data_IF_047370927257
#
_entry.id   IF_047370927257
#
_cell.length_a   1.000
_cell.length_b   1.000
_cell.length_c   1.000
_cell.angle_alpha   90.00
_cell.angle_beta   90.00
_cell.angle_gamma   90.00
#
_symmetry.space_group_name_H-M   'P 1'
#
loop_
_entity.id
_entity.type
_entity.pdbx_description
1 polymer ?
#
# COMPACT_ATOMS: atom_id res chain seq x y z
N UNK A 1 22.39 51.64 14.04
CA UNK A 1 21.94 51.11 12.54
C UNK A 1 22.26 49.80 12.61
N UNK A 2 21.17 48.94 12.98
CA UNK A 2 21.98 47.23 12.74
C UNK A 2 21.43 46.85 11.93
N UNK A 3 22.57 46.29 10.57
CA UNK A 3 21.64 45.95 9.29
C UNK A 3 21.71 44.35 9.83
N UNK A 4 20.52 43.96 9.75
CA UNK A 4 20.41 42.41 9.73
C UNK A 4 20.14 41.68 8.51
N UNK A 5 21.54 40.62 8.55
CA UNK A 5 21.56 39.74 7.30
C UNK A 5 20.70 38.66 7.57
N UNK A 6 19.56 38.64 6.96
CA UNK A 6 18.72 37.45 6.94
C UNK A 6 19.70 36.37 5.67
N UNK A 7 20.21 35.55 6.08
CA UNK A 7 20.93 34.22 6.13
C UNK A 7 19.13 33.66 5.31
N UNK A 8 19.27 33.13 3.51
CA UNK A 8 18.07 32.85 3.19
C UNK A 8 17.54 31.44 4.01
N UNK A 9 16.72 31.27 4.63
CA UNK A 9 16.06 29.78 5.18
C UNK A 9 15.80 28.95 4.16
N UNK A 10 16.96 28.05 4.25
CA UNK A 10 16.71 26.75 3.01
C UNK A 10 15.64 25.66 3.29
N UNK A 11 14.42 26.16 3.36
CA UNK A 11 13.31 25.62 2.82
C UNK A 11 13.04 24.19 2.25
N UNK A 12 13.95 23.33 3.48
CA UNK A 12 13.85 21.84 2.68
C UNK A 12 13.47 21.38 2.13
N UNK A 13 13.05 21.45 0.50
CA UNK A 13 12.57 20.77 -0.39
C UNK A 13 12.10 19.22 -0.31
N UNK A 14 11.26 18.77 0.64
CA UNK A 14 11.50 17.33 1.22
C UNK A 14 11.06 16.71 -0.42
N UNK A 15 12.60 15.96 -0.64
CA UNK A 15 12.26 15.20 -2.27
C UNK A 15 11.93 13.42 -1.41
N UNK A 16 10.17 13.48 -2.01
CA UNK A 16 9.80 12.24 -1.57
C UNK A 16 10.58 11.23 -2.22
N UNK A 17 10.75 10.14 -1.45
CA UNK A 17 11.58 8.82 -1.53
C UNK A 17 10.66 8.27 -2.21
N UNK A 18 11.30 7.77 -3.69
CA UNK A 18 10.16 6.52 -3.96
C UNK A 18 10.51 5.20 -3.83
N UNK A 19 9.58 3.93 -3.86
CA UNK A 19 10.11 3.03 -2.68
C UNK A 19 10.75 2.01 -4.01
N UNK A 20 9.85 2.12 -5.40
CA UNK A 20 10.21 0.98 -6.92
C UNK A 20 10.61 1.80 -7.60
N UNK A 21 10.23 3.21 -8.15
CA UNK A 21 10.35 4.00 -9.19
C UNK A 21 11.74 5.00 -9.29
N UNK A 22 12.47 4.93 -9.84
CA UNK A 22 13.09 5.91 -9.55
C UNK A 22 12.92 6.71 -10.67
N UNK A 23 14.08 7.73 -11.11
CA UNK A 23 13.77 8.88 -12.63
C UNK A 23 13.30 7.92 -13.90
N UNK A 24 12.14 8.89 -14.21
CA UNK A 24 11.54 8.11 -15.72
C UNK A 24 12.80 8.31 -16.80
N UNK A 25 12.82 7.43 -17.47
CA UNK A 25 13.35 7.60 -18.57
C UNK A 25 13.02 8.68 -19.82
N UNK A 26 11.55 8.49 -20.12
CA UNK A 26 11.21 9.33 -20.60
C UNK A 26 10.34 10.12 -20.23
N UNK A 27 9.89 11.57 -19.56
CA UNK A 27 8.77 12.23 -19.09
C UNK A 27 8.36 13.53 -20.08
N UNK A 28 7.47 13.63 -20.62
CA UNK A 28 7.14 15.34 -21.04
C UNK A 28 6.32 15.83 -20.86
N UNK A 29 5.70 15.47 -19.43
CA UNK A 29 4.47 16.12 -18.84
C UNK A 29 3.12 15.54 -18.74
N UNK A 30 3.05 14.67 -20.45
CA UNK A 30 1.54 13.92 -20.58
C UNK A 30 1.99 12.38 -20.26
N UNK A 31 3.09 11.92 -20.91
CA UNK A 31 3.54 10.61 -20.74
C UNK A 31 5.11 10.47 -19.57
N UNK A 32 5.11 9.09 -18.94
CA UNK A 32 6.66 8.81 -18.85
C UNK A 32 6.40 7.60 -18.54
N UNK A 33 7.52 6.88 -19.05
CA UNK A 33 8.21 5.45 -18.90
C UNK A 33 9.28 5.02 -17.93
N UNK A 34 9.06 4.15 -17.19
CA UNK A 34 10.63 3.51 -17.16
C UNK A 34 10.47 2.11 -17.10
N UNK A 35 11.97 1.15 -17.54
CA UNK A 35 12.28 -0.05 -16.91
C UNK A 35 12.99 -0.23 -16.14
N UNK A 36 11.90 -1.08 -14.90
CA UNK A 36 12.21 -1.30 -13.50
C UNK A 36 12.98 -2.50 -13.26
N UNK A 37 14.03 -3.00 -12.60
CA UNK A 37 14.34 -4.24 -12.25
C UNK A 37 13.96 -4.14 -10.83
N UNK A 38 12.89 -5.33 -10.36
CA UNK A 38 12.41 -5.26 -9.30
C UNK A 38 13.47 -6.74 -9.02
N UNK A 39 14.09 -6.41 -7.46
CA UNK A 39 15.10 -7.03 -6.83
C UNK A 39 14.38 -7.73 -5.50
N UNK A 40 14.93 -9.14 -5.23
CA UNK A 40 14.55 -9.66 -3.90
C UNK A 40 15.61 -9.24 -3.30
N UNK A 41 16.69 -8.53 -3.24
CA UNK A 41 17.77 -7.90 -2.29
C UNK A 41 17.09 -6.72 -2.12
N UNK A 42 16.87 -6.07 -2.70
CA UNK A 42 16.09 -4.44 -2.69
C UNK A 42 14.68 -4.45 -1.77
N UNK A 43 14.02 -5.46 -2.15
CA UNK A 43 12.47 -5.77 -1.58
C UNK A 43 11.96 -6.48 -1.07
N UNK A 44 12.53 -6.83 0.01
CA UNK A 44 12.95 -8.48 0.96
C UNK A 44 11.37 -8.76 1.40
N UNK A 45 10.31 -7.76 1.13
CA UNK A 45 8.88 -8.13 1.69
C UNK A 45 8.39 -9.41 0.33
N UNK A 46 9.15 -8.80 -1.09
CA UNK A 46 8.61 -9.83 -1.88
C UNK A 46 9.02 -11.37 -2.19
N UNK A 47 10.03 -11.88 -1.19
CA UNK A 47 11.11 -12.34 -0.82
C UNK A 47 10.21 -13.29 0.34
N UNK A 48 9.52 -12.94 0.98
CA UNK A 48 8.87 -13.39 2.04
C UNK A 48 7.04 -13.45 1.78
N UNK A 49 6.90 -13.01 0.54
CA UNK A 49 4.91 -13.12 -0.12
C UNK A 49 4.85 -14.56 -1.23
N UNK A 50 5.06 -15.54 -0.51
CA UNK A 50 4.64 -16.98 -1.39
C UNK A 50 3.42 -17.06 -1.89
N UNK A 51 3.77 -17.40 -2.86
CA UNK A 51 2.28 -18.09 -4.07
C UNK A 51 2.25 -18.98 -4.73
N UNK A 52 2.37 -20.18 -4.39
CA UNK A 52 2.51 -21.71 -4.49
C UNK A 52 3.87 -22.44 -4.10
N UNK A 53 4.98 -21.46 -3.29
CA UNK A 53 6.15 -21.64 -2.94
C UNK A 53 7.09 -20.72 -3.53
N UNK A 54 6.54 -19.67 -4.71
CA UNK A 54 7.40 -18.74 -5.49
C UNK A 54 7.26 -17.36 -4.73
N UNK A 55 8.48 -16.88 -5.10
CA UNK A 55 8.03 -15.39 -4.38
C UNK A 55 7.28 -15.05 -5.57
N UNK A 56 6.27 -14.10 -5.17
CA UNK A 56 5.37 -13.45 -6.26
C UNK A 56 5.14 -11.76 -5.49
N UNK A 57 4.98 -10.76 -6.51
CA UNK A 57 4.48 -9.51 -5.81
C UNK A 57 3.46 -9.23 -5.47
N UNK A 58 3.05 -8.54 -3.67
CA UNK A 58 2.35 -8.31 -3.53
C UNK A 58 1.34 -7.21 -4.54
N UNK A 59 0.06 -7.30 -4.21
CA UNK A 59 -1.06 -6.66 -5.27
C UNK A 59 -0.29 -5.06 -5.06
N UNK A 60 -0.54 -5.42 -3.52
CA UNK A 60 -0.19 -3.31 -2.77
C UNK A 60 0.79 -3.15 -3.61
N UNK A 61 1.63 -3.86 -3.43
CA UNK A 61 3.16 -3.40 -4.42
C UNK A 61 3.56 -2.78 -5.98
N UNK A 62 1.72 -3.61 -6.79
CA UNK A 62 2.13 -3.01 -7.59
C UNK A 62 0.75 -1.54 -7.66
N UNK A 63 0.15 -1.47 -6.81
CA UNK A 63 -0.50 0.03 -6.58
C UNK A 63 0.21 0.80 -5.66
N UNK A 64 0.72 0.38 -5.47
CA UNK A 64 2.29 1.11 -4.93
C UNK A 64 3.04 1.87 -5.97
N UNK A 65 3.30 0.92 -7.13
CA UNK A 65 4.19 1.39 -8.50
C UNK A 65 3.00 2.41 -9.09
N UNK A 66 2.09 2.21 -8.98
CA UNK A 66 0.97 3.76 -9.60
C UNK A 66 0.61 4.65 -9.03
N UNK A 67 1.02 4.68 -7.48
CA UNK A 67 0.68 5.67 -6.97
C UNK A 67 2.55 6.64 -7.10
N UNK A 68 3.25 5.61 -7.24
CA UNK A 68 4.83 6.71 -7.63
C UNK A 68 4.75 6.73 -9.21
N UNK A 69 4.38 6.26 -9.88
CA UNK A 69 3.90 6.57 -11.53
C UNK A 69 3.15 7.80 -11.59
N UNK A 70 2.02 8.04 -10.61
CA UNK A 70 1.38 9.67 -10.62
C UNK A 70 1.62 10.69 -10.22
N UNK A 71 2.29 10.06 -8.75
CA UNK A 71 3.31 11.09 -7.97
C UNK A 71 4.18 11.56 -9.14
N UNK A 72 4.57 11.23 -9.93
CA UNK A 72 5.65 12.34 -10.88
C UNK A 72 5.55 13.14 -11.31
N UNK A 73 4.19 13.10 -11.50
CA UNK A 73 3.96 14.33 -12.72
C UNK A 73 3.21 15.31 -11.97
N UNK A 74 2.91 15.63 -10.84
CA UNK A 74 2.76 16.24 -10.02
C UNK A 74 3.12 16.20 -8.35
N UNK A 75 3.87 16.97 -7.98
CA UNK A 75 4.68 16.50 -6.45
C UNK A 75 3.73 16.92 -5.67
N UNK A 76 3.20 17.68 -5.90
CA UNK A 76 2.50 18.49 -4.69
C UNK A 76 0.62 17.90 -4.53
N UNK A 77 0.35 16.87 -5.27
CA UNK A 77 -1.13 16.30 -5.27
C UNK A 77 -0.52 14.73 -4.64
N UNK A 78 -1.61 14.16 -4.54
CA UNK A 78 -1.24 12.46 -3.71
C UNK A 78 -2.53 12.04 -4.21
N UNK A 79 -2.36 11.04 -4.26
CA UNK A 79 -2.99 9.40 -4.60
C UNK A 79 -4.32 9.44 -3.63
N UNK A 80 -5.67 10.04 -4.18
CA UNK A 80 -6.53 9.74 -3.35
C UNK A 80 -7.79 8.14 -3.78
N UNK A 81 -8.07 7.86 -4.95
CA UNK A 81 -8.10 7.15 -5.68
C UNK A 81 -7.78 6.18 -6.60
N UNK A 82 -7.73 4.89 -6.57
CA UNK A 82 -7.44 4.06 -7.81
C UNK A 82 -8.53 3.35 -8.34
N UNK A 83 -8.93 3.71 -9.70
CA UNK A 83 -10.22 2.85 -10.37
C UNK A 83 -9.75 2.24 -11.29
N UNK A 84 -11.08 1.53 -12.16
CA UNK A 84 -10.60 0.31 -12.77
C UNK A 84 -9.43 -0.36 -13.18
N UNK A 85 -9.55 -1.08 -11.72
CA UNK A 85 -7.60 -1.55 -10.92
C UNK A 85 -7.96 -3.35 -11.95
N UNK A 86 -7.07 -3.28 -13.06
CA UNK A 86 -7.27 -5.16 -13.55
C UNK A 86 -5.96 -5.45 -13.28
N UNK A 87 -5.85 -6.81 -12.72
CA UNK A 87 -4.69 -7.46 -12.05
C UNK A 87 -4.98 -8.81 -12.95
N UNK A 88 -4.88 -8.88 -14.33
CA UNK A 88 -4.79 -10.08 -15.31
C UNK A 88 -3.46 -10.81 -14.95
N UNK A 89 -2.68 -10.57 -14.34
CA UNK A 89 -1.41 -11.76 -13.87
C UNK A 89 -0.91 -11.59 -12.41
N UNK A 90 -0.43 -12.30 -11.66
CA UNK A 90 0.67 -11.99 -11.05
C UNK A 90 2.33 -11.88 -11.51
N UNK A 91 3.25 -10.94 -10.93
CA UNK A 91 4.70 -11.16 -11.67
C UNK A 91 4.96 -12.17 -10.53
N UNK A 92 4.87 -13.46 -10.34
CA UNK A 92 5.51 -14.82 -10.15
C UNK A 92 6.68 -14.77 -10.89
N UNK A 93 8.28 -15.42 -9.79
CA UNK A 93 8.53 -16.10 -10.21
C UNK A 93 9.37 -17.29 -9.50
N UNK A 94 9.86 -18.27 -9.89
CA UNK A 94 10.52 -19.10 -8.79
C UNK A 94 11.96 -17.76 -8.10
N UNK A 95 12.98 -18.03 -6.87
CA UNK A 95 13.79 -17.26 -6.21
C UNK A 95 15.08 -17.03 -7.48
N UNK A 96 16.00 -17.72 -8.11
CA UNK A 96 16.72 -18.34 -8.79
C UNK A 96 16.10 -17.75 -10.16
N UNK A 97 15.15 -16.97 -10.57
CA UNK A 97 14.88 -16.03 -11.75
C UNK A 97 14.68 -14.29 -11.58
N UNK A 98 14.80 -14.30 -10.49
CA UNK A 98 14.77 -12.48 -9.67
C UNK A 98 16.29 -12.23 -10.53
N UNK A 99 16.69 -11.05 -10.65
CA UNK A 99 15.61 -9.84 -10.62
C UNK A 99 14.75 -9.53 -11.84
N UNK A 100 13.63 -9.71 -11.81
CA UNK A 100 12.43 -9.29 -12.72
C UNK A 100 12.58 -7.83 -13.30
N UNK A 101 12.48 -7.77 -14.43
CA UNK A 101 12.18 -6.71 -15.20
C UNK A 101 10.54 -6.10 -15.62
N UNK A 102 10.07 -5.12 -15.43
CA UNK A 102 8.38 -4.65 -15.27
C UNK A 102 9.38 -3.07 -16.40
N UNK A 103 8.29 -2.87 -17.42
CA UNK A 103 8.06 -1.51 -18.07
C UNK A 103 6.77 -0.71 -17.40
N UNK A 104 7.29 0.54 -16.64
CA UNK A 104 5.74 1.43 -16.09
C UNK A 104 5.78 2.25 -17.40
N UNK A 105 4.40 1.95 -17.86
CA UNK A 105 4.01 3.49 -18.58
C UNK A 105 3.09 4.31 -17.62
N UNK A 106 2.70 5.26 -17.62
CA UNK A 106 1.77 6.18 -17.42
C UNK A 106 2.07 7.05 -17.97
N UNK A 107 0.21 7.93 -18.36
CA UNK A 107 -0.49 8.59 -19.29
C UNK A 107 -1.32 9.61 -18.36
N UNK A 108 -0.77 10.79 -18.05
CA UNK A 108 -1.66 11.85 -17.68
C UNK A 108 -2.80 12.47 -18.22
N UNK A 109 -3.89 13.20 -18.06
CA UNK A 109 -5.16 13.83 -18.16
C UNK A 109 -5.50 14.46 -17.60
N UNK A 110 -5.31 15.64 -17.11
CA UNK A 110 -5.87 16.66 -15.88
C UNK A 110 -5.22 15.96 -14.54
N UNK A 111 -6.15 15.79 -13.68
CA UNK A 111 -5.21 14.88 -12.06
C UNK A 111 -5.56 13.16 -12.14
N UNK A 112 -5.95 12.90 -13.15
CA UNK A 112 -6.23 11.81 -13.53
C UNK A 112 -4.58 11.08 -14.31
N UNK A 113 -4.33 10.11 -13.69
CA UNK A 113 -3.07 9.50 -14.45
C UNK A 113 -3.25 8.20 -14.74
N UNK A 114 -3.84 7.46 -15.96
CA UNK A 114 -3.38 5.96 -16.37
C UNK A 114 -2.10 5.03 -16.39
N UNK A 115 -1.77 4.30 -15.32
CA UNK A 115 -0.55 3.70 -15.52
C UNK A 115 -0.77 2.10 -15.87
N UNK A 116 0.23 1.53 -16.61
CA UNK A 116 0.32 0.07 -17.17
C UNK A 116 1.55 -0.77 -16.68
N UNK A 117 1.77 -1.57 -16.10
CA UNK A 117 2.86 -2.33 -15.35
C UNK A 117 2.69 -3.48 -16.50
N UNK A 118 3.50 -3.82 -17.19
CA UNK A 118 4.08 -4.82 -18.03
C UNK A 118 5.29 -5.62 -18.02
N UNK A 119 5.53 -6.92 -18.17
CA UNK A 119 6.69 -7.58 -18.66
C UNK A 119 7.38 -7.49 -19.84
N UNK A 120 8.11 -6.86 -20.02
CA UNK A 120 8.97 -6.96 -21.64
C UNK A 120 8.75 -8.06 -22.52
N UNK A 121 8.94 -8.13 -23.98
CA UNK A 121 8.36 -9.23 -24.71
C UNK A 121 10.22 -10.09 -24.07
N UNK A 122 10.06 -11.30 -24.43
CA UNK A 122 11.40 -12.03 -24.44
C UNK A 122 11.09 -12.97 -25.24
N UNK A 123 12.05 -13.05 -26.04
CA UNK A 123 12.15 -13.71 -27.45
C UNK A 123 10.64 -13.98 -28.01
N UNK A 124 10.45 -15.15 -28.13
CA UNK A 124 8.88 -15.41 -28.80
C UNK A 124 8.05 -14.92 -27.88
N UNK A 125 8.23 -14.30 -26.38
CA UNK A 125 7.04 -14.75 -25.34
C UNK A 125 6.47 -13.06 -25.82
N UNK A 126 5.71 -12.82 -25.79
CA UNK A 126 4.83 -11.10 -26.55
C UNK A 126 5.01 -10.80 -24.57
N UNK A 127 5.08 -9.21 -24.92
CA UNK A 127 4.42 -8.57 -23.47
C UNK A 127 3.38 -8.94 -22.67
N UNK A 128 3.64 -9.18 -21.21
CA UNK A 128 2.65 -9.63 -20.05
C UNK A 128 1.99 -8.35 -19.16
N UNK A 129 1.11 -7.98 -19.37
CA UNK A 129 0.38 -7.48 -18.16
C UNK A 129 0.05 -7.70 -17.81
N UNK A 130 0.58 -7.07 -15.90
CA UNK A 130 0.44 -7.53 -14.65
C UNK A 130 -0.44 -6.59 -14.01
N UNK A 131 -0.47 -5.27 -14.31
CA UNK A 131 -1.77 -4.47 -13.64
C UNK A 131 -1.93 -3.51 -14.95
N UNK A 132 -3.58 -2.85 -14.86
CA UNK A 132 -3.89 -1.19 -15.29
C UNK A 132 -4.56 -0.85 -14.11
N UNK A 133 -4.42 0.38 -14.17
CA UNK A 133 -5.54 1.17 -12.85
C UNK A 133 -5.51 2.75 -13.40
N UNK A 134 -6.25 3.13 -13.27
CA UNK A 134 -6.26 5.35 -12.55
C UNK A 134 -6.16 5.48 -11.54
N UNK A 135 -4.97 6.12 -11.52
CA UNK A 135 -4.93 6.75 -10.65
C UNK A 135 -5.64 8.39 -10.18
N UNK A 136 -6.34 9.04 -9.32
CA UNK A 136 -6.96 9.72 -9.21
C UNK A 136 -5.86 10.76 -8.44
N UNK A 137 -5.60 11.96 -8.14
CA UNK A 137 -4.26 12.83 -7.85
C UNK A 137 -5.41 13.71 -7.17
N UNK A 138 -5.20 14.26 -5.65
CA UNK A 138 -5.89 15.77 -5.35
C UNK A 138 -4.74 16.51 -4.40
N UNK A 139 -4.90 17.48 -4.31
CA UNK A 139 -4.41 18.68 -3.23
C UNK A 139 -4.91 17.71 -1.94
N UNK A 140 -3.98 17.57 -1.21
CA UNK A 140 -4.06 16.79 0.59
C UNK A 140 -4.49 17.80 1.12
N UNK A 141 -5.69 19.04 1.07
CA UNK A 141 -6.58 19.71 2.01
C UNK A 141 -7.16 19.35 2.52
N UNK A 142 -7.56 19.66 4.09
CA UNK A 142 -8.60 19.61 5.09
C UNK A 142 -9.81 19.85 4.57
N UNK A 143 -10.83 19.08 5.04
CA UNK A 143 -12.24 19.41 5.08
C UNK A 143 -13.00 19.74 3.72
N UNK A 144 -12.81 18.57 2.66
CA UNK A 144 -13.92 18.66 1.65
C UNK A 144 -14.32 17.29 1.66
N UNK A 145 -14.53 16.93 2.60
CA UNK A 145 -15.19 15.08 2.52
C UNK A 145 -16.10 15.03 3.77
N UNK A 146 -17.12 16.02 3.55
CA UNK A 146 -18.16 16.79 4.75
C UNK A 146 -18.75 15.60 4.53
N UNK A 147 -18.89 13.93 5.55
CA UNK A 147 -19.96 13.43 6.11
C UNK A 147 -19.44 12.04 6.57
N UNK A 148 -18.89 12.57 7.18
CA UNK A 148 -17.94 11.22 8.21
C UNK A 148 -18.24 11.21 9.27
N UNK A 149 -19.00 10.82 10.61
CA UNK A 149 -19.02 10.78 11.71
C UNK A 149 -18.25 10.93 13.04
N UNK A 150 -17.67 12.29 12.87
CA UNK A 150 -16.65 12.75 14.08
C UNK A 150 -16.91 12.14 15.24
N UNK A 151 -15.95 11.74 16.06
CA UNK A 151 -15.31 11.20 17.29
C UNK A 151 -14.30 11.77 17.99
N UNK A 152 -13.62 12.94 18.55
CA UNK A 152 -12.50 12.88 19.71
C UNK A 152 -12.38 12.29 20.38
N UNK A 153 -11.11 11.92 20.77
CA UNK A 153 -10.40 12.89 21.97
C UNK A 153 -8.74 12.79 21.18
N UNK A 154 -7.80 13.41 22.19
CA UNK A 154 -7.02 14.24 22.69
C UNK A 154 -5.56 13.61 22.65
N UNK A 155 -4.54 14.02 22.30
CA UNK A 155 -3.18 14.15 22.85
C UNK A 155 -1.98 13.47 21.80
N UNK A 156 -0.93 14.47 22.02
CA UNK A 156 0.51 14.57 21.03
C UNK A 156 1.12 13.65 21.28
N UNK A 157 1.87 12.80 20.23
CA UNK A 157 2.81 12.42 19.51
C UNK A 157 3.32 13.24 18.82
N UNK A 158 4.95 13.83 18.57
CA UNK A 158 6.05 14.05 17.41
C UNK A 158 6.50 12.59 17.03
N UNK A 159 5.73 12.61 15.62
CA UNK A 159 6.63 11.38 14.72
C UNK A 159 5.87 12.04 13.32
N UNK A 160 7.21 12.84 12.79
CA UNK A 160 7.79 13.00 11.50
C UNK A 160 7.66 11.71 10.57
N UNK A 161 6.38 11.10 10.06
CA UNK A 161 6.40 10.18 8.61
C UNK A 161 6.28 10.79 7.00
N UNK A 162 7.73 9.84 6.55
CA UNK A 162 7.26 9.94 5.06
C UNK A 162 6.54 9.35 4.38
N UNK A 163 5.29 10.68 4.07
CA UNK A 163 4.22 10.20 3.21
C UNK A 163 4.70 9.59 2.49
N UNK A 164 3.91 8.22 2.02
CA UNK A 164 3.73 7.42 0.80
C UNK A 164 3.22 6.01 1.17
N UNK A 165 3.35 5.67 2.60
CA UNK A 165 2.68 4.23 3.43
C UNK A 165 1.14 4.37 3.19
N UNK A 166 0.78 4.16 1.70
CA UNK A 166 -0.78 3.37 1.25
C UNK A 166 -0.13 2.33 2.75
N UNK A 167 -1.44 2.06 3.79
CA UNK A 167 -1.05 0.48 4.50
C UNK A 167 -1.03 -0.74 3.54
N UNK A 168 0.34 -0.43 4.02
CA UNK A 168 0.22 -1.94 2.37
C UNK A 168 -0.34 -2.95 3.30
N UNK A 169 0.28 -3.35 4.31
CA UNK A 169 -0.26 -4.18 4.96
C UNK A 169 -1.72 -4.18 4.80
N UNK A 170 -2.41 -3.51 5.40
CA UNK A 170 -4.32 -3.34 5.05
C UNK A 170 -4.95 -3.44 4.00
N UNK A 171 -4.31 -2.92 2.89
CA UNK A 171 -4.32 -3.05 1.82
C UNK A 171 -4.63 -4.28 1.07
N UNK A 172 -3.10 -5.07 1.47
CA UNK A 172 -2.80 -6.64 1.21
C UNK A 172 -3.36 -7.68 1.77
N UNK A 173 -4.04 -7.46 3.27
CA UNK A 173 -4.80 -8.04 3.99
C UNK A 173 -6.44 -7.49 3.54
N UNK A 174 -6.77 -6.48 2.93
CA UNK A 174 -8.29 -6.54 2.60
C UNK A 174 -8.25 -7.24 1.02
N UNK A 175 -7.16 -7.49 0.54
CA UNK A 175 -7.02 -8.07 -0.78
C UNK A 175 -7.04 -9.77 -1.04
N UNK A 176 -6.11 -9.82 0.15
CA UNK A 176 -6.41 -11.80 0.34
C UNK A 176 -7.55 -11.74 1.19
N UNK A 177 -8.33 -11.05 1.85
CA UNK A 177 -9.58 -11.41 2.43
C UNK A 177 -10.88 -11.26 1.43
N UNK A 178 -10.75 -10.72 -0.13
CA UNK A 178 -11.95 -10.43 -1.05
C UNK A 178 -11.00 -11.84 -1.81
N UNK A 179 -9.81 -12.25 -1.94
CA UNK A 179 -9.83 -13.64 -2.26
C UNK A 179 -8.62 -14.12 -2.38
N UNK A 180 -7.59 -15.37 -2.28
CA UNK A 180 -6.76 -15.95 -2.18
C UNK A 180 -6.13 -14.89 -3.73
N UNK A 181 -4.53 -15.33 -3.45
CA UNK A 181 -3.63 -14.52 -4.16
C UNK A 181 -3.42 -15.34 -5.87
N UNK A 182 -3.62 -14.00 -6.55
CA UNK A 182 -3.64 -14.62 -7.87
C UNK A 182 -5.49 -14.91 -8.69
N UNK A 183 -6.02 -14.70 -8.11
CA UNK A 183 -7.67 -15.08 -7.82
C UNK A 183 -8.36 -14.08 -7.95
N UNK A 184 -7.72 -12.94 -7.52
CA UNK A 184 -8.25 -11.44 -7.82
C UNK A 184 -7.87 -10.81 -8.96
N UNK A 185 -8.90 -10.43 -9.96
CA UNK A 185 -8.98 -10.05 -11.28
C UNK A 185 -9.38 -8.69 -11.82
N UNK A 186 -9.94 -8.06 -10.88
CA UNK A 186 -10.34 -6.98 -10.73
C UNK A 186 -11.11 -6.17 -9.96
N UNK A 187 -10.83 -5.09 -9.39
CA UNK A 187 -11.36 -4.38 -8.54
C UNK A 187 -11.70 -2.72 -9.37
N UNK A 188 -13.20 -2.06 -9.13
CA UNK A 188 -14.11 -1.30 -9.61
C UNK A 188 -12.92 0.13 -8.96
N UNK A 189 -13.16 -0.16 -7.77
CA UNK A 189 -12.13 1.38 -7.12
C UNK A 189 -11.70 0.89 -5.68
N UNK A 190 -9.94 1.14 -5.22
CA UNK A 190 -9.78 1.85 -4.23
C UNK A 190 -9.69 2.90 -3.72
N UNK A 191 -10.25 3.39 -2.59
CA UNK A 191 -10.31 4.94 -1.80
C UNK A 191 -9.53 4.80 -1.08
N UNK A 192 -8.88 5.56 -0.94
CA UNK A 192 -7.94 5.79 0.33
C UNK A 192 -8.06 7.28 0.69
N UNK A 193 -8.50 7.11 2.05
CA UNK A 193 -8.49 8.48 3.21
C UNK A 193 -7.31 9.22 2.72
N UNK A 194 -7.13 10.23 2.67
CA UNK A 194 -6.02 10.89 2.52
C UNK A 194 -6.12 11.82 4.36
N UNK A 195 -5.02 11.27 4.98
CA UNK A 195 -4.81 12.35 6.16
C UNK A 195 -4.83 13.77 5.68
N UNK A 196 -5.31 14.77 6.58
CA UNK A 196 -5.44 16.24 6.46
C UNK A 196 -4.21 16.65 7.23
N UNK A 197 -3.67 16.16 8.17
CA UNK A 197 -2.37 16.23 8.96
C UNK A 197 -1.86 15.00 9.39
N UNK A 198 -0.48 15.44 10.04
CA UNK A 198 0.14 14.37 10.68
C UNK A 198 -0.42 13.50 11.87
N UNK A 199 -1.44 14.20 12.45
CA UNK A 199 -1.85 14.00 13.82
C UNK A 199 -3.31 12.88 12.82
N UNK A 200 -4.11 12.91 12.44
CA UNK A 200 -5.03 12.16 11.64
C UNK A 200 -4.40 11.05 10.91
N UNK A 201 -3.30 11.35 10.48
CA UNK A 201 -2.60 9.69 9.91
C UNK A 201 -1.72 9.23 11.31
N UNK A 202 -1.21 9.61 12.04
CA UNK A 202 -1.22 8.84 13.61
C UNK A 202 -2.40 8.48 14.09
N UNK A 203 -3.57 8.82 13.91
CA UNK A 203 -4.34 8.38 14.70
C UNK A 203 -4.94 6.77 13.56
N UNK A 204 -5.10 7.09 12.03
CA UNK A 204 -5.12 6.37 11.56
C UNK A 204 -3.94 4.86 11.37
N UNK A 205 -3.11 4.71 11.93
CA UNK A 205 -1.99 3.77 12.21
C UNK A 205 -1.77 3.74 13.19
N UNK A 206 -3.55 3.50 13.87
CA UNK A 206 -3.95 3.19 15.62
C UNK A 206 -3.29 1.79 15.96
N UNK A 207 -2.60 0.85 16.86
CA UNK A 207 -3.00 -0.52 16.94
C UNK A 207 -3.90 -1.03 16.86
N UNK A 208 -4.13 -1.90 15.83
CA UNK A 208 -5.30 -2.53 15.07
C UNK A 208 -5.89 -2.37 14.05
N UNK A 209 -5.97 -2.69 13.23
CA UNK A 209 -6.89 -3.19 12.23
C UNK A 209 -7.97 -4.32 11.42
N UNK A 210 -9.32 -3.93 11.65
CA UNK A 210 -10.60 -4.13 11.44
C UNK A 210 -11.15 -4.12 10.08
N UNK A 211 -10.96 -6.11 9.38
CA UNK A 211 -11.27 -5.96 8.14
C UNK A 211 -12.70 -6.36 8.32
N UNK A 212 -13.53 -5.68 7.47
CA UNK A 212 -15.14 -5.76 7.80
C UNK A 212 -15.71 -5.99 5.62
N UNK A 213 -16.51 -6.41 5.39
CA UNK A 213 -16.99 -6.76 4.46
C UNK A 213 -18.67 -6.75 4.13
N UNK A 214 -18.83 -5.89 3.35
CA UNK A 214 -20.42 -5.45 3.17
C UNK A 214 -21.09 -5.34 1.82
N UNK A 215 -21.61 -6.58 1.77
CA UNK A 215 -22.47 -6.62 0.05
C UNK A 215 -23.68 -5.62 -0.05
N UNK A 216 -23.07 -4.71 -1.12
CA UNK A 216 -24.35 -3.96 -1.42
C UNK A 216 -24.78 -3.95 -3.12
N UNK A 217 -26.12 -3.20 -3.53
CA UNK A 217 -26.67 -3.27 -4.75
C UNK A 217 -25.55 -3.14 -5.69
N UNK A 218 -24.38 -2.30 -5.25
CA UNK A 218 -23.56 -2.46 -6.67
C UNK A 218 -22.07 -3.22 -6.53
N UNK A 219 -22.30 -4.43 -5.52
CA UNK A 219 -21.49 -5.44 -5.55
C UNK A 219 -20.90 -5.51 -3.93
N UNK A 220 -19.72 -6.48 -3.86
CA UNK A 220 -18.81 -6.63 -2.63
C UNK A 220 -17.95 -5.18 -2.81
N UNK A 221 -18.21 -4.71 -1.36
CA UNK A 221 -17.57 -3.92 -0.39
C UNK A 221 -16.67 -4.59 0.65
N UNK A 222 -14.98 -4.01 0.48
CA UNK A 222 -14.34 -4.40 1.66
C UNK A 222 -13.58 -3.16 2.15
N UNK A 223 -13.55 -3.10 3.71
CA UNK A 223 -13.20 -1.77 4.52
C UNK A 223 -12.47 -2.23 5.26
N UNK A 224 -11.11 -1.91 5.58
CA UNK A 224 -10.11 -1.71 6.70
C UNK A 224 -10.49 -0.46 7.46
N UNK A 225 -10.06 -0.98 8.44
CA UNK A 225 -10.83 0.25 9.55
C UNK A 225 -9.95 0.40 10.80
N UNK A 226 -9.06 1.22 11.35
CA UNK A 226 -8.76 0.97 12.92
C UNK A 226 -9.86 1.30 13.87
N UNK A 227 -9.43 0.49 15.36
CA UNK A 227 -10.11 -0.08 16.69
C UNK A 227 -11.29 1.04 16.65
N UNK A 228 -10.71 2.41 16.47
CA UNK A 228 -12.13 3.21 16.71
C UNK A 228 -13.15 3.80 15.50
N UNK A 229 -12.79 3.42 14.33
CA UNK A 229 -14.13 3.32 13.11
C UNK A 229 -13.30 3.76 12.38
N UNK A 230 -12.37 4.49 12.26
CA UNK A 230 -11.86 4.95 10.74
C UNK A 230 -11.31 4.55 9.86
N UNK A 231 -11.45 4.80 8.60
CA UNK A 231 -11.32 3.88 7.59
C UNK A 231 -9.71 4.19 7.06
N UNK A 232 -9.40 3.23 6.13
CA UNK A 232 -7.61 3.02 6.36
C UNK A 232 -7.60 3.24 4.35
N UNK A 233 -8.83 2.11 3.74
CA UNK A 233 -8.72 1.70 2.79
C UNK A 233 -10.19 0.68 2.62
N UNK A 234 -11.03 1.57 1.63
CA UNK A 234 -12.18 0.71 1.17
C UNK A 234 -11.60 0.10 -0.20
N UNK A 235 -12.17 -0.92 -0.79
CA UNK A 235 -12.60 -1.55 -1.83
C UNK A 235 -13.43 -1.49 -2.00
N UNK A 236 -14.21 -1.55 -3.48
CA UNK A 236 -15.73 -1.81 -4.71
C UNK A 236 -15.10 -2.36 -5.39
N UNK A 237 -16.59 -3.21 -5.81
CA UNK A 237 -16.73 -4.36 -7.10
C UNK A 237 -15.81 -4.97 -7.57
N UNK A 238 -15.19 -5.66 -6.25
CA UNK A 238 -14.41 -6.86 -6.00
C UNK A 238 -14.84 -7.87 -7.01
N UNK A 239 -13.82 -8.41 -8.13
CA UNK A 239 -14.19 -9.63 -9.06
C UNK A 239 -13.49 -10.83 -8.78
N UNK A 240 -13.52 -12.00 -8.15
CA UNK A 240 -12.67 -12.93 -8.26
C UNK A 240 -12.61 -14.03 -8.71
N UNK A 241 -11.79 -14.71 -9.53
CA UNK A 241 -12.06 -15.86 -10.74
C UNK A 241 -12.12 -17.00 -9.86
N UNK A 242 -12.61 -17.00 -8.46
CA UNK A 242 -13.11 -18.30 -7.70
C UNK A 242 -14.31 -17.87 -6.74
N UNK A 243 -15.05 -18.93 -7.30
CA UNK A 243 -16.60 -18.74 -6.73
C UNK A 243 -16.46 -19.43 -5.19
N UNK A 244 -15.42 -19.68 -4.44
CA UNK A 244 -15.62 -20.10 -3.26
C UNK A 244 -15.02 -18.73 -2.13
N UNK A 245 -15.69 -18.03 -1.59
CA UNK A 245 -15.62 -17.26 -0.73
C UNK A 245 -16.00 -17.36 1.18
N UNK A 246 -16.27 -18.71 0.99
CA UNK A 246 -16.98 -19.22 2.62
C UNK A 246 -15.23 -19.06 3.55
N UNK A 247 -14.91 -18.07 3.38
CA UNK A 247 -14.41 -18.34 5.37
C UNK A 247 -13.62 -16.60 5.34
N UNK A 248 -14.45 -15.68 6.22
CA UNK A 248 -13.62 -14.42 6.66
C UNK A 248 -13.82 -15.31 8.01
N UNK A 249 -12.50 -15.42 8.90
CA UNK A 249 -12.03 -15.11 10.38
C UNK A 249 -11.63 -13.70 9.99
N UNK A 250 -12.08 -13.80 11.55
CA UNK A 250 -11.44 -11.88 12.25
C UNK A 250 -10.27 -12.35 12.39
N UNK A 251 -9.18 -11.81 11.02
CA UNK A 251 -7.79 -11.33 11.09
C UNK A 251 -7.62 -10.41 11.84
N UNK A 252 -7.30 -10.46 13.02
CA UNK A 252 -6.38 -9.70 13.67
C UNK A 252 -5.01 -9.45 13.71
N UNK A 253 -4.65 -8.94 12.84
CA UNK A 253 -3.03 -8.57 13.12
C UNK A 253 -2.48 -8.02 14.07
N UNK A 254 -2.19 -8.68 14.97
CA UNK A 254 -1.15 -8.86 16.17
C UNK A 254 -0.20 -8.55 15.61
N UNK A 255 0.45 -6.89 16.15
CA UNK A 255 1.44 -6.41 16.31
C UNK A 255 1.92 -6.58 18.11
N UNK A 256 3.01 -7.66 17.26
CA UNK A 256 3.59 -8.25 17.92
C UNK A 256 3.95 -7.16 19.18
N UNK A 257 3.71 -7.09 20.02
CA UNK A 257 4.25 -5.98 21.56
C UNK A 257 5.80 -6.88 21.15
N UNK A 258 7.32 -5.71 21.37
CA UNK A 258 8.30 -6.80 21.40
C UNK A 258 7.96 -7.08 23.08
N UNK A 259 8.25 -8.63 23.38
CA UNK A 259 8.07 -9.35 24.80
C UNK A 259 8.91 -8.79 25.65
N UNK A 260 8.83 -8.05 26.69
CA UNK A 260 9.07 -7.95 27.63
C UNK A 260 9.54 -9.31 27.98
N UNK A 261 10.91 -9.04 28.19
CA UNK A 261 11.75 -10.52 28.71
C UNK A 261 10.99 -10.69 30.19
N UNK A 262 10.78 -11.37 30.53
CA UNK A 262 10.05 -12.17 31.95
C UNK A 262 11.00 -13.17 32.09
N UNK A 263 11.88 -12.96 33.19
CA UNK A 263 12.97 -13.67 33.84
C UNK A 263 12.31 -15.55 33.64
N UNK A 264 13.02 -16.34 32.92
CA UNK A 264 12.72 -17.71 33.65
C UNK A 264 13.57 -17.75 34.63
N UNK A 265 13.25 -17.71 35.88
CA UNK A 265 14.19 -18.36 36.43
C UNK A 265 13.12 -19.86 37.21
N UNK A 266 13.53 -21.03 37.33
CA UNK A 266 13.77 -22.18 38.16
C UNK A 266 14.48 -23.46 37.07
N UNK A 267 14.84 -24.67 37.42
CA UNK A 267 14.75 -25.08 38.78
C UNK A 267 16.05 -25.41 39.39
N UNK A 268 15.72 -26.26 40.67
CA UNK A 268 16.63 -27.42 41.76
C UNK A 268 16.00 -27.12 42.67
N UNK A 269 15.61 -28.43 43.36
CA UNK A 269 15.81 -29.42 43.03
C UNK A 269 15.40 -29.92 44.53
N UNK A 270 14.36 -31.31 44.67
CA UNK A 270 14.76 -32.20 45.63
C UNK A 270 13.17 -32.49 46.59
N UNK A 271 12.91 -33.73 46.68
CA UNK A 271 11.66 -34.43 46.72
C UNK A 271 11.18 -34.18 48.20
N UNK A 272 10.85 -35.25 49.18
CA UNK A 272 10.09 -34.78 50.35
C UNK A 272 10.89 -35.94 51.21
N UNK A 273 10.83 -35.59 52.68
CA UNK A 273 11.18 -36.80 53.89
C UNK A 273 10.46 -36.34 55.22
N UNK A 274 10.04 -36.66 55.65
CA UNK A 274 9.88 -37.76 57.01
C UNK A 274 9.49 -36.51 57.86
N UNK A 275 8.51 -36.33 58.59
CA UNK A 275 7.97 -36.32 60.67
C UNK A 275 6.73 -36.14 60.54
#
# INVERSE_FOLDING_TARGET
MMSNHSTPHDEGSRTRTAVFLPEPERHDGTAALWHVEIDLDHHEEIRHHLVNGQPAMPTASLVQIAAEAAASFTPDLVPVRYSNVLLPRLLRAPAGRWPRRVVVTATRSGDDVEVRIDSPPVNAVPTVEHARMSVHLCVPDTSEMGDWPDHEPESAVDTRFDGYLLPGDALEALLGSAGPPGTLSEVKSIDIPVPSDDRELARLLGPHVDLRRFSTTDGEQYTATTADGTVLVRLRGVTTASRDLSTMRRHRTGAKTPGRAVARKRPAGGAPDGG
#
